data_IF_853722141933
#
_entry.id   IF_853722141933
#
_cell.length_a   1.000
_cell.length_b   1.000
_cell.length_c   1.000
_cell.angle_alpha   90.00
_cell.angle_beta   90.00
_cell.angle_gamma   90.00
#
_symmetry.space_group_name_H-M   'P 1'
#
loop_
_entity.id
_entity.type
_entity.pdbx_description
1 polymer ?
#
# COMPACT_ATOMS: atom_id res chain seq x y z
N UNK A 1 20.76 -0.83 3.79
CA UNK A 1 19.31 -0.75 3.44
C UNK A 1 19.48 -0.02 2.41
N UNK A 2 18.70 -0.37 1.22
CA UNK A 2 18.37 0.02 0.15
C UNK A 2 17.84 1.05 -0.34
N UNK A 3 17.67 1.80 -1.13
CA UNK A 3 16.34 2.77 -1.09
C UNK A 3 14.99 2.35 -1.29
N UNK A 4 14.74 0.88 -1.58
CA UNK A 4 13.91 0.49 -1.60
C UNK A 4 12.78 0.16 -0.25
N UNK A 5 14.08 -0.09 0.81
CA UNK A 5 13.51 -0.20 2.42
C UNK A 5 12.71 0.85 2.43
N UNK A 6 13.42 2.11 2.16
CA UNK A 6 12.97 3.45 2.47
C UNK A 6 11.88 3.95 2.12
N UNK A 7 11.76 3.44 0.87
CA UNK A 7 10.26 3.47 0.00
C UNK A 7 9.31 2.52 0.70
N UNK A 8 9.34 1.87 0.82
CA UNK A 8 8.37 0.84 1.76
C UNK A 8 7.84 1.51 3.23
N UNK A 9 9.00 1.96 3.67
CA UNK A 9 8.85 2.26 4.86
C UNK A 9 8.13 3.63 4.99
N UNK A 10 7.95 4.46 4.04
CA UNK A 10 7.17 5.90 3.81
C UNK A 10 5.89 5.55 3.34
N UNK A 11 5.69 4.40 2.57
CA UNK A 11 4.56 3.91 2.40
C UNK A 11 3.48 3.13 3.24
N UNK A 12 4.50 2.67 3.93
CA UNK A 12 3.67 1.87 5.17
C UNK A 12 2.91 2.99 6.11
N UNK A 13 4.01 4.02 6.13
CA UNK A 13 3.57 4.94 7.26
C UNK A 13 2.72 6.24 6.70
N UNK A 14 2.24 6.25 5.10
CA UNK A 14 1.45 6.90 4.83
C UNK A 14 0.11 6.20 4.79
N UNK A 15 0.14 4.69 4.77
CA UNK A 15 -1.03 3.84 5.14
C UNK A 15 -1.79 3.78 6.32
N UNK A 16 -0.35 3.80 7.12
CA UNK A 16 -1.34 3.50 8.39
C UNK A 16 -1.65 5.51 8.74
N UNK A 17 -1.62 6.50 8.43
CA UNK A 17 -1.80 7.64 8.49
C UNK A 17 -3.08 7.54 8.05
N UNK A 18 -3.70 7.06 6.82
CA UNK A 18 -4.76 6.93 6.60
C UNK A 18 -5.86 6.07 6.84
N UNK A 19 -5.20 4.90 8.01
CA UNK A 19 -5.75 4.40 8.92
C UNK A 19 -6.53 5.34 10.12
N UNK A 20 -5.73 5.95 10.65
CA UNK A 20 -5.95 7.23 11.37
C UNK A 20 -7.12 8.11 10.97
N UNK A 21 -6.82 8.25 9.73
CA UNK A 21 -7.88 9.51 9.09
C UNK A 21 -9.26 8.46 9.20
N UNK A 22 -9.38 7.16 8.92
CA UNK A 22 -10.51 6.41 8.88
C UNK A 22 -11.08 6.64 7.18
N UNK A 23 -9.85 6.79 6.32
CA UNK A 23 -9.37 6.75 4.72
C UNK A 23 -9.44 5.36 4.52
N UNK A 24 -8.35 4.43 5.62
CA UNK A 24 -8.09 3.20 5.15
C UNK A 24 -9.07 2.16 6.15
N UNK A 25 -9.49 1.09 6.26
CA UNK A 25 -9.83 0.25 7.07
C UNK A 25 -8.37 -0.44 7.42
N UNK A 26 -8.21 -1.07 8.75
CA UNK A 26 -7.52 -1.61 9.16
C UNK A 26 -6.79 -3.19 8.62
N UNK A 27 -7.84 -3.55 7.81
CA UNK A 27 -7.68 -4.73 7.20
C UNK A 27 -7.34 -4.32 6.46
N UNK A 28 -7.29 -3.28 5.16
CA UNK A 28 -6.88 -2.98 4.19
C UNK A 28 -5.78 -2.34 3.59
N UNK A 29 -5.19 -2.14 5.65
CA UNK A 29 -3.97 -2.04 5.76
C UNK A 29 -2.97 -2.86 5.91
N UNK A 30 -3.28 -4.11 6.45
CA UNK A 30 -2.78 -5.17 6.66
C UNK A 30 -2.38 -5.69 5.58
N UNK A 31 -3.67 -5.70 4.20
CA UNK A 31 -3.35 -6.40 3.07
C UNK A 31 -2.66 -5.76 2.19
N UNK A 32 -2.14 -4.51 2.38
CA UNK A 32 -0.97 -3.58 1.98
C UNK A 32 -0.05 -4.07 2.26
N UNK A 33 0.33 -4.23 3.59
CA UNK A 33 1.91 -4.83 4.24
C UNK A 33 2.11 -6.24 3.67
N UNK A 34 1.01 -7.33 3.93
CA UNK A 34 1.03 -8.31 2.98
C UNK A 34 1.64 -8.21 1.27
N UNK A 35 0.96 -7.33 0.75
CA UNK A 35 1.31 -7.20 -0.84
C UNK A 35 2.92 -6.77 -0.93
N UNK A 36 3.06 -5.32 0.21
CA UNK A 36 4.54 -4.66 0.11
C UNK A 36 5.59 -5.79 0.31
N UNK A 37 5.53 -7.07 1.19
CA UNK A 37 6.17 -7.98 1.40
C UNK A 37 6.38 -8.56 0.16
N UNK A 38 5.53 -9.27 -0.41
CA UNK A 38 5.73 -9.76 -1.71
C UNK A 38 5.98 -8.88 -3.13
N UNK A 39 6.54 -7.58 -2.94
CA UNK A 39 6.56 -6.99 -3.72
C UNK A 39 7.50 -7.11 -5.04
N UNK A 40 8.53 -7.86 -4.75
CA UNK A 40 9.47 -9.15 -5.86
C UNK A 40 8.55 -9.69 -6.64
N UNK A 41 7.52 -10.56 -6.25
CA UNK A 41 6.39 -11.36 -7.01
C UNK A 41 5.60 -10.70 -7.84
N UNK A 42 5.81 -8.90 -7.94
CA UNK A 42 4.96 -8.47 -8.85
C UNK A 42 5.63 -7.73 -9.35
N UNK A 43 4.88 -7.38 -10.97
CA UNK A 43 5.42 -6.38 -11.83
C UNK A 43 4.60 -4.98 -11.29
N UNK A 44 5.02 -3.98 -12.09
CA UNK A 44 4.33 -2.41 -11.42
C UNK A 44 3.08 -2.66 -11.75
N UNK A 45 2.72 -2.95 -12.65
CA UNK A 45 1.12 -2.94 -13.06
C UNK A 45 0.47 -4.19 -11.93
N UNK A 46 0.98 -5.33 -11.98
CA UNK A 46 0.43 -6.12 -11.02
C UNK A 46 0.17 -5.73 -9.51
N UNK A 47 1.00 -5.03 -9.15
CA UNK A 47 1.17 -4.34 -7.84
C UNK A 47 0.07 -3.25 -7.58
N UNK A 48 -0.32 -2.46 -8.78
CA UNK A 48 -0.99 -1.46 -8.49
C UNK A 48 -2.49 -1.91 -8.93
N UNK A 49 -2.77 -2.78 -9.93
CA UNK A 49 -3.83 -3.50 -9.92
C UNK A 49 -4.20 -4.26 -8.81
N UNK A 50 -3.58 -4.79 -7.86
CA UNK A 50 -3.57 -5.55 -6.11
C UNK A 50 -3.98 -4.31 -5.23
N UNK A 51 -3.08 -3.29 -5.05
CA UNK A 51 -3.56 -2.56 -4.58
C UNK A 51 -4.59 -1.57 -4.67
N UNK A 52 -5.03 -1.64 -6.05
CA UNK A 52 -6.50 -0.79 -6.34
C UNK A 52 -7.66 -1.87 -6.09
N UNK A 53 -7.72 -3.33 -6.00
CA UNK A 53 -8.63 -3.98 -5.28
C UNK A 53 -8.30 -4.13 -4.02
N UNK A 54 -7.22 -3.88 -2.95
CA UNK A 54 -7.44 -3.95 -1.80
C UNK A 54 -7.75 -2.87 -1.22
N UNK A 55 -7.03 -1.87 -1.39
CA UNK A 55 -7.62 0.00 -1.78
C UNK A 55 -8.77 0.74 -2.11
N UNK A 56 -10.17 -0.08 -2.30
CA UNK A 56 -11.47 0.90 -3.00
C UNK A 56 -11.34 2.27 -2.91
N UNK A 57 -10.81 2.78 -1.38
CA UNK A 57 -10.80 4.40 -1.10
C UNK A 57 -9.58 5.21 -1.24
N UNK A 58 -8.35 4.17 -1.82
CA UNK A 58 -6.99 4.87 -2.30
C UNK A 58 -7.07 5.49 -3.48
N UNK A 59 -7.44 4.59 -4.48
CA UNK A 59 -8.07 4.73 -5.92
C UNK A 59 -7.70 6.38 -6.11
N UNK A 60 -8.74 7.09 -5.09
CA UNK A 60 -8.93 8.09 -5.38
C UNK A 60 -7.64 9.31 -5.04
N UNK A 61 -7.13 8.74 -4.30
CA UNK A 61 -5.83 9.24 -3.84
C UNK A 61 -4.69 9.82 -4.68
N UNK A 62 -4.24 8.48 -5.67
CA UNK A 62 -3.12 8.01 -6.67
C UNK A 62 -4.23 8.42 -8.55
N UNK A 63 -5.09 9.55 -8.12
CA UNK A 63 -5.59 10.32 -9.09
C UNK A 63 -4.57 11.46 -9.77
#
# INVERSE_FOLDING_TARGET
MGDMDRTKLIFVDTCRNLVELGELSKEEYYDICDLLDRLEEYDNEEFKAELRRISKGLSDLIG
#
